data_IF_985463490637
#
_entry.id   IF_985463490637
#
_cell.length_a   1.000
_cell.length_b   1.000
_cell.length_c   1.000
_cell.angle_alpha   90.00
_cell.angle_beta   90.00
_cell.angle_gamma   90.00
#
_symmetry.space_group_name_H-M   'P 1'
#
loop_
_entity.id
_entity.type
_entity.pdbx_description
1 polymer ?
#
# COMPACT_ATOMS: atom_id res chain seq x y z
N UNK A 1 18.75 -4.49 32.89
CA UNK A 1 17.26 -4.30 31.81
C UNK A 1 17.99 -3.53 30.78
N UNK A 2 18.13 -3.28 30.13
CA UNK A 2 18.61 -2.47 28.89
C UNK A 2 16.96 -2.35 27.99
N UNK A 3 16.58 -1.27 27.94
CA UNK A 3 15.63 -0.60 27.37
C UNK A 3 15.48 -0.04 25.99
N UNK A 4 15.52 -1.05 24.91
CA UNK A 4 16.02 -0.72 23.73
C UNK A 4 15.29 0.36 23.05
N UNK A 5 15.82 2.00 23.18
CA UNK A 5 15.10 2.99 22.54
C UNK A 5 15.02 2.67 20.94
N UNK A 6 13.71 2.04 20.55
CA UNK A 6 13.19 2.28 18.79
C UNK A 6 13.50 3.85 18.79
N UNK A 7 14.04 3.91 17.53
CA UNK A 7 14.53 5.12 16.79
C UNK A 7 13.82 5.26 15.94
N UNK A 8 13.34 6.04 16.08
CA UNK A 8 12.31 6.91 15.55
C UNK A 8 13.09 7.46 13.73
N UNK A 9 13.99 7.45 13.44
CA UNK A 9 14.23 7.38 11.79
C UNK A 9 13.95 6.29 10.99
N UNK A 10 13.79 4.94 11.84
CA UNK A 10 13.49 3.57 10.77
C UNK A 10 12.18 3.82 10.62
N UNK A 11 11.04 4.60 11.05
CA UNK A 11 9.84 4.95 10.37
C UNK A 11 9.61 6.18 9.35
N UNK A 12 10.84 6.74 9.64
CA UNK A 12 10.19 8.26 8.01
C UNK A 12 10.98 7.05 7.24
N UNK A 13 12.36 6.86 6.91
CA UNK A 13 12.51 5.89 5.68
C UNK A 13 11.04 4.72 5.17
N UNK A 14 10.07 4.26 5.91
CA UNK A 14 8.97 3.46 5.71
C UNK A 14 8.34 4.69 4.84
N UNK A 15 7.89 5.90 5.59
CA UNK A 15 7.06 6.71 4.46
C UNK A 15 7.88 7.31 3.34
N UNK A 16 9.24 7.39 2.91
CA UNK A 16 9.71 7.81 1.92
C UNK A 16 9.79 6.73 0.79
N UNK A 17 10.02 5.18 1.10
CA UNK A 17 9.59 4.25 0.39
C UNK A 17 8.60 4.12 -0.13
N UNK A 18 7.06 4.19 1.20
CA UNK A 18 5.94 4.49 0.29
C UNK A 18 5.04 4.75 -0.25
N UNK A 19 5.67 6.07 -0.78
CA UNK A 19 5.71 7.27 -1.07
C UNK A 19 5.90 7.12 -2.53
N UNK A 20 7.73 6.98 -2.59
CA UNK A 20 8.00 6.35 -3.62
C UNK A 20 7.51 5.33 -4.69
N UNK A 21 7.09 4.08 -3.68
CA UNK A 21 6.55 3.01 -4.76
C UNK A 21 4.95 3.60 -5.03
N UNK A 22 4.04 4.32 -4.18
CA UNK A 22 3.28 4.81 -4.83
C UNK A 22 3.00 6.19 -5.83
N UNK A 23 3.99 6.73 -5.96
CA UNK A 23 4.37 7.41 -7.40
C UNK A 23 5.23 6.88 -8.29
N UNK A 24 5.65 5.48 -7.55
CA UNK A 24 5.98 4.54 -8.93
C UNK A 24 4.94 3.69 -9.54
N UNK A 25 3.88 3.82 -8.86
CA UNK A 25 2.73 3.22 -9.42
C UNK A 25 1.53 4.02 -10.13
N UNK A 26 2.21 5.66 -9.76
CA UNK A 26 0.87 6.74 -10.25
C UNK A 26 0.74 6.35 -11.99
N UNK A 27 -0.33 6.23 -12.17
CA UNK A 27 -1.12 6.12 -13.40
C UNK A 27 -1.48 4.23 -14.04
N UNK A 28 -0.88 3.67 -13.10
CA UNK A 28 -0.90 2.07 -12.94
C UNK A 28 -2.26 1.50 -12.37
N UNK A 29 -2.81 0.50 -13.08
CA UNK A 29 -3.80 -0.36 -12.19
C UNK A 29 -3.17 -1.14 -11.01
N UNK A 30 -3.54 -1.21 -9.98
CA UNK A 30 -2.98 -2.01 -8.54
C UNK A 30 -2.95 -3.21 -9.10
N UNK A 31 -2.01 -4.55 -8.67
CA UNK A 31 -1.79 -5.81 -8.29
C UNK A 31 -2.52 -5.67 -6.70
N UNK A 32 -3.02 -7.70 -7.01
CA UNK A 32 -3.46 -8.05 -5.66
C UNK A 32 -2.31 -8.94 -5.56
N UNK A 33 -2.27 -9.57 -4.69
CA UNK A 33 -1.11 -11.19 -4.03
C UNK A 33 -1.60 -11.82 -4.91
N UNK A 34 -2.65 -12.77 -5.21
CA UNK A 34 -3.47 -13.28 -6.48
C UNK A 34 -2.84 -13.30 -7.46
N UNK A 35 -2.45 -11.54 -7.92
CA UNK A 35 -2.48 -11.42 -9.63
C UNK A 35 -3.47 -10.73 -9.88
N UNK A 36 -4.23 -10.61 -9.52
CA UNK A 36 -5.41 -9.47 -9.94
C UNK A 36 -5.43 -8.22 -10.07
N UNK A 37 -6.23 -7.55 -11.03
CA UNK A 37 -5.55 -6.02 -11.48
C UNK A 37 -6.94 -5.68 -10.85
N UNK A 38 -6.55 -4.49 -9.81
CA UNK A 38 -7.62 -3.93 -9.63
C UNK A 38 -7.54 -2.25 -10.04
N UNK A 39 -8.52 -1.76 -10.79
CA UNK A 39 -8.92 -0.09 -10.90
C UNK A 39 -8.38 0.52 -10.24
N UNK A 40 -7.28 1.86 -10.85
CA UNK A 40 -6.87 2.50 -9.96
C UNK A 40 -7.96 3.41 -8.70
N UNK A 41 -9.01 3.67 -9.81
CA UNK A 41 -9.89 4.51 -8.73
C UNK A 41 -10.44 3.89 -7.66
N UNK A 42 -10.78 2.67 -7.82
CA UNK A 42 -11.09 1.55 -6.96
C UNK A 42 -10.02 1.21 -6.03
N UNK A 43 -8.94 1.11 -6.27
CA UNK A 43 -7.86 0.83 -4.98
C UNK A 43 -7.26 2.26 -4.60
N UNK A 44 -7.58 3.61 -4.99
CA UNK A 44 -7.71 4.62 -4.05
C UNK A 44 -8.40 4.91 -3.24
N UNK A 45 -10.37 4.61 -3.44
CA UNK A 45 -11.51 4.64 -2.88
C UNK A 45 -11.32 3.93 -1.96
N UNK A 46 -10.84 2.22 -2.15
CA UNK A 46 -10.20 1.61 -0.71
C UNK A 46 -9.46 2.01 0.26
N UNK A 47 -7.83 2.94 -0.16
CA UNK A 47 -7.12 3.18 0.39
C UNK A 47 -7.63 4.48 1.52
N UNK A 48 -8.41 5.25 0.92
CA UNK A 48 -8.94 6.23 1.61
C UNK A 48 -10.23 6.04 2.75
N UNK A 49 -10.73 5.38 2.16
CA UNK A 49 -11.33 4.41 3.06
C UNK A 49 -11.22 3.78 4.36
N UNK A 50 -9.83 3.18 3.80
CA UNK A 50 -9.08 2.19 5.19
C UNK A 50 -9.49 0.88 5.01
N UNK A 51 -10.19 0.27 3.60
CA UNK A 51 -10.81 -0.66 3.72
C UNK A 51 -9.71 -1.45 2.69
N UNK A 52 -9.12 -0.89 2.05
CA UNK A 52 -7.27 -1.73 1.78
C UNK A 52 -6.01 -0.88 1.96
N UNK A 53 -4.93 -1.33 1.96
CA UNK A 53 -3.64 -1.50 2.11
C UNK A 53 -2.55 -1.66 0.99
N UNK A 54 -1.52 -0.50 0.91
CA UNK A 54 -0.45 -0.95 0.03
C UNK A 54 0.89 -1.80 0.87
N UNK A 55 0.80 -3.41 0.59
CA UNK A 55 2.17 -3.97 1.32
C UNK A 55 3.25 -3.87 0.28
N UNK A 56 4.67 -3.62 0.13
CA UNK A 56 5.35 -4.08 -0.85
C UNK A 56 4.71 -3.52 -2.48
N UNK A 57 3.89 -2.83 -2.36
CA UNK A 57 3.45 -2.08 -4.13
C UNK A 57 2.25 -2.88 -3.99
N UNK A 58 1.72 -4.03 -3.14
CA UNK A 58 0.50 -4.67 -3.70
C UNK A 58 -0.52 -4.25 -3.03
N UNK A 59 -1.59 -4.12 -3.20
CA UNK A 59 -3.13 -4.02 -2.96
C UNK A 59 -3.83 -4.91 -2.27
N UNK A 60 -3.59 -5.15 -1.02
CA UNK A 60 -4.61 -6.01 -0.16
C UNK A 60 -5.89 -5.59 0.18
N UNK A 61 -7.05 -5.51 -0.07
CA UNK A 61 -8.16 -5.63 0.14
C UNK A 61 -9.39 -6.39 -0.24
N UNK A 62 -10.33 -6.82 0.13
CA UNK A 62 -11.70 -7.23 -0.03
C UNK A 62 -12.11 -6.27 -1.60
N UNK A 63 -12.09 -7.13 -2.65
CA UNK A 63 -12.77 -7.07 -4.23
C UNK A 63 -13.78 -7.59 -4.65
N UNK A 64 -14.72 -7.27 -4.92
CA UNK A 64 -15.80 -8.15 -6.04
C UNK A 64 -14.97 -9.14 -6.85
N UNK A 65 -15.57 -10.15 -6.78
CA UNK A 65 -15.00 -11.09 -8.30
C UNK A 65 -14.61 -10.50 -9.43
N UNK A 66 -15.71 -9.67 -9.81
CA UNK A 66 -16.18 -9.28 -10.86
C UNK A 66 -15.76 -7.86 -10.87
N UNK A 67 -14.84 -7.29 -11.73
CA UNK A 67 -14.20 -5.45 -11.72
C UNK A 67 -15.10 -5.29 -12.91
#
# INVERSE_FOLDING_TARGET
MKTTYSDPAVFTQHASAAAEYAALAAGRDFSTPDGRLVPRALGEAGLRQRTAMLIGGMLIGNWPEHL
#
